data_IF_730363896481
#
_entry.id   IF_730363896481
#
_cell.length_a   1.000
_cell.length_b   1.000
_cell.length_c   1.000
_cell.angle_alpha   90.00
_cell.angle_beta   90.00
_cell.angle_gamma   90.00
#
_symmetry.space_group_name_H-M   'P 1'
#
loop_
_entity.id
_entity.type
_entity.pdbx_description
1 polymer ?
#
# COMPACT_ATOMS: atom_id res chain seq x y z
N UNK A 1 -26.05 41.13 -74.30
CA UNK A 1 -25.17 41.31 -73.36
C UNK A 1 -26.04 40.83 -71.77
N UNK A 2 -25.48 39.61 -71.10
CA UNK A 2 -25.90 39.73 -70.01
C UNK A 2 -25.64 38.09 -69.67
N UNK A 3 -23.94 38.23 -69.30
CA UNK A 3 -23.09 36.68 -68.91
C UNK A 3 -24.06 36.87 -67.51
N UNK A 4 -24.63 35.61 -67.03
CA UNK A 4 -24.71 34.94 -65.70
C UNK A 4 -23.62 34.94 -64.87
N UNK A 5 -23.48 34.75 -63.12
CA UNK A 5 -22.34 34.65 -62.66
C UNK A 5 -22.46 33.53 -62.39
N UNK A 6 -21.44 32.17 -62.21
CA UNK A 6 -21.05 30.83 -61.60
C UNK A 6 -20.47 31.50 -60.04
N UNK A 7 -21.61 31.06 -58.62
CA UNK A 7 -21.12 31.27 -57.20
C UNK A 7 -20.81 29.39 -57.40
N UNK A 8 -19.10 29.45 -56.93
CA UNK A 8 -18.60 28.55 -56.25
C UNK A 8 -18.61 28.48 -54.90
N UNK A 9 -19.87 26.66 -54.64
CA UNK A 9 -19.93 27.15 -53.51
C UNK A 9 -18.58 25.73 -52.40
N UNK A 10 -17.73 27.17 -51.42
CA UNK A 10 -16.94 26.48 -51.16
C UNK A 10 -17.36 25.33 -49.67
N UNK A 11 -17.39 24.42 -49.81
CA UNK A 11 -17.54 23.57 -48.59
C UNK A 11 -16.73 23.32 -47.36
N UNK A 12 -17.03 24.21 -46.86
CA UNK A 12 -16.08 23.94 -45.50
C UNK A 12 -16.30 23.01 -44.86
N UNK A 13 -15.57 22.09 -44.37
CA UNK A 13 -15.79 20.79 -44.06
C UNK A 13 -15.21 20.80 -42.46
N UNK A 14 -15.84 21.20 -41.43
CA UNK A 14 -15.53 21.54 -39.80
C UNK A 14 -15.09 20.21 -39.64
N UNK A 15 -13.87 19.83 -39.29
CA UNK A 15 -12.89 18.75 -38.56
C UNK A 15 -13.19 19.18 -37.19
N UNK A 16 -14.24 18.11 -36.52
CA UNK A 16 -14.91 18.27 -35.04
C UNK A 16 -13.66 17.52 -34.51
N UNK A 17 -12.67 17.71 -34.30
CA UNK A 17 -11.86 16.99 -33.17
C UNK A 17 -12.67 16.87 -32.25
N UNK A 18 -12.73 15.61 -31.72
CA UNK A 18 -13.54 15.18 -30.80
C UNK A 18 -12.25 14.69 -29.49
N UNK A 19 -11.44 16.14 -28.88
CA UNK A 19 -11.18 15.99 -27.39
C UNK A 19 -11.03 15.11 -26.66
N UNK A 20 -10.74 13.68 -26.42
CA UNK A 20 -11.48 13.00 -25.35
C UNK A 20 -10.91 13.96 -24.11
N UNK A 21 -11.76 14.12 -23.12
CA UNK A 21 -11.22 14.71 -21.82
C UNK A 21 -9.92 13.44 -21.27
N UNK A 22 -9.21 14.63 -21.14
CA UNK A 22 -7.77 13.79 -20.52
C UNK A 22 -7.79 12.99 -19.31
N UNK A 23 -8.00 11.85 -18.77
CA UNK A 23 -8.28 11.25 -17.34
C UNK A 23 -7.47 12.18 -16.79
N UNK A 24 -7.86 12.30 -15.85
CA UNK A 24 -7.39 13.17 -14.19
C UNK A 24 -6.20 11.92 -14.16
N UNK A 25 -5.13 11.89 -14.38
CA UNK A 25 -4.44 11.05 -13.81
C UNK A 25 -4.46 11.25 -11.87
N UNK A 26 -4.82 10.12 -11.32
CA UNK A 26 -5.01 10.27 -9.58
C UNK A 26 -3.88 10.89 -9.33
N UNK A 27 -4.05 12.21 -8.42
CA UNK A 27 -2.75 12.88 -8.35
C UNK A 27 -1.85 12.40 -7.24
N UNK A 28 -0.78 12.68 -7.64
CA UNK A 28 0.65 11.61 -6.72
C UNK A 28 0.44 12.28 -5.49
N UNK A 29 -0.34 13.35 -4.72
CA UNK A 29 -0.76 13.55 -3.21
C UNK A 29 -1.62 12.63 -2.83
N UNK A 30 -2.31 12.39 -3.73
CA UNK A 30 -3.59 11.06 -2.95
C UNK A 30 -2.73 9.95 -3.15
N UNK A 31 -2.59 9.15 -3.99
CA UNK A 31 -1.05 8.11 -3.06
C UNK A 31 -0.42 8.22 -2.03
N UNK A 32 -0.09 9.41 -1.70
CA UNK A 32 0.72 9.41 -0.40
C UNK A 32 -0.19 9.68 1.00
N UNK A 33 -1.29 9.69 0.37
CA UNK A 33 -2.38 9.74 1.61
C UNK A 33 -2.25 8.59 2.20
N UNK A 34 -1.54 8.70 3.86
CA UNK A 34 -1.69 8.09 5.10
C UNK A 34 -2.17 8.46 6.04
N UNK A 35 -2.74 7.81 7.29
CA UNK A 35 -3.23 8.01 8.32
C UNK A 35 -2.10 7.39 9.32
N UNK A 36 -0.79 8.25 9.79
CA UNK A 36 0.08 7.90 10.99
C UNK A 36 -0.63 7.22 11.98
N UNK A 37 -0.41 5.87 12.37
CA UNK A 37 -0.59 5.27 13.19
C UNK A 37 -0.04 5.72 14.52
N UNK A 38 -0.46 5.85 15.58
CA UNK A 38 -0.20 5.89 16.53
C UNK A 38 1.25 5.02 17.52
N UNK A 39 2.20 5.79 17.77
CA UNK A 39 3.03 5.24 18.37
C UNK A 39 2.55 4.53 19.45
N UNK A 40 3.72 3.38 19.69
CA UNK A 40 3.38 2.27 20.67
C UNK A 40 4.47 2.63 21.71
N UNK A 41 3.53 3.12 23.09
CA UNK A 41 3.92 3.57 24.43
C UNK A 41 4.83 2.60 24.71
N UNK A 42 6.25 3.09 25.24
CA UNK A 42 6.76 2.21 26.17
C UNK A 42 6.50 1.13 26.78
N UNK A 43 4.86 1.26 27.53
CA UNK A 43 4.56 0.45 28.34
C UNK A 43 4.19 -0.85 27.85
N UNK A 44 4.03 -1.09 26.42
CA UNK A 44 3.87 -2.27 25.66
C UNK A 44 5.10 -2.91 24.99
N UNK A 45 6.81 -2.68 25.50
CA UNK A 45 7.32 -3.03 24.98
C UNK A 45 7.99 -4.19 24.89
N UNK A 46 7.34 -5.14 26.19
CA UNK A 46 7.09 -6.43 26.50
C UNK A 46 6.50 -7.17 24.85
N UNK A 47 5.85 -6.40 24.14
CA UNK A 47 4.98 -6.97 22.98
C UNK A 47 6.22 -7.12 22.11
N UNK A 48 6.71 -6.21 21.92
CA UNK A 48 8.13 -6.04 20.98
C UNK A 48 9.26 -7.72 21.07
N UNK A 49 9.20 -8.38 21.98
CA UNK A 49 9.79 -9.42 22.79
C UNK A 49 8.76 -10.51 22.59
N UNK A 50 7.45 -10.73 22.02
CA UNK A 50 6.78 -12.01 22.03
C UNK A 50 7.55 -12.82 21.18
N UNK A 51 7.81 -14.09 21.40
CA UNK A 51 8.37 -15.47 20.94
C UNK A 51 7.76 -15.69 19.59
N UNK A 52 6.32 -15.26 19.16
CA UNK A 52 5.98 -15.90 18.39
C UNK A 52 6.62 -14.38 16.86
N UNK A 53 7.11 -13.55 17.73
CA UNK A 53 7.89 -12.54 16.20
C UNK A 53 8.66 -13.02 15.43
N UNK A 54 9.50 -14.35 16.11
CA UNK A 54 10.48 -14.32 15.25
C UNK A 54 9.75 -15.67 14.37
N UNK A 55 9.12 -16.11 14.17
CA UNK A 55 8.51 -16.78 13.09
C UNK A 55 7.28 -15.79 12.29
N UNK A 56 6.96 -14.96 13.17
CA UNK A 56 6.00 -14.02 12.03
C UNK A 56 6.92 -13.33 10.92
N UNK A 57 8.00 -12.66 12.14
CA UNK A 57 8.94 -11.12 11.18
C UNK A 57 10.13 -12.27 10.49
N UNK A 58 10.72 -12.99 10.88
CA UNK A 58 11.97 -13.63 10.71
C UNK A 58 12.97 -13.02 10.62
N UNK A 59 13.50 -12.72 11.38
CA UNK A 59 14.55 -11.13 11.50
C UNK A 59 16.07 -11.87 11.32
N UNK A 60 15.97 -13.14 11.45
CA UNK A 60 17.34 -13.25 10.69
C UNK A 60 17.49 -13.30 9.67
N UNK A 61 16.59 -13.63 9.13
CA UNK A 61 16.39 -13.80 7.58
C UNK A 61 16.46 -12.26 6.93
N UNK A 62 15.78 -11.39 7.29
CA UNK A 62 16.23 -9.88 7.02
C UNK A 62 17.47 -9.26 7.22
N UNK A 63 18.59 -10.00 8.52
CA UNK A 63 19.39 -9.56 8.23
C UNK A 63 20.96 -10.45 8.04
N UNK A 64 20.51 -11.72 7.66
CA UNK A 64 20.85 -12.33 6.36
C UNK A 64 20.77 -11.33 4.87
N UNK A 65 20.24 -11.49 4.73
CA UNK A 65 20.26 -10.37 3.19
C UNK A 65 20.57 -8.69 3.15
N UNK A 66 20.45 -8.11 4.56
CA UNK A 66 21.30 -7.31 4.36
C UNK A 66 23.00 -6.98 4.27
N UNK A 67 23.07 -8.32 4.22
CA UNK A 67 24.85 -8.76 4.04
C UNK A 67 25.63 -8.20 4.81
N UNK A 68 25.02 -7.79 6.06
CA UNK A 68 26.19 -7.31 7.50
C UNK A 68 27.70 -7.62 7.65
N UNK A 69 28.64 -6.54 8.23
CA UNK A 69 29.89 -6.69 8.03
C UNK A 69 30.44 -6.65 9.39
N UNK A 70 31.45 -6.97 10.26
CA UNK A 70 31.72 -6.68 10.51
C UNK A 70 32.64 -5.27 10.29
N UNK A 71 32.46 -4.33 11.36
CA UNK A 71 33.16 -2.73 11.13
C UNK A 71 31.93 -1.95 10.48
N UNK A 72 30.50 -2.42 10.25
CA UNK A 72 30.01 -1.81 9.40
C UNK A 72 29.05 -0.89 10.93
N UNK A 73 28.36 0.02 10.50
CA UNK A 73 27.66 1.33 11.16
C UNK A 73 26.73 1.15 10.88
N UNK A 74 25.99 1.04 12.15
CA UNK A 74 24.60 0.64 11.16
C UNK A 74 23.41 1.40 12.35
N UNK A 75 22.14 2.19 11.91
CA UNK A 75 21.23 2.67 12.95
C UNK A 75 20.03 1.95 12.50
N UNK A 76 19.32 1.73 14.05
CA UNK A 76 18.38 0.93 14.32
C UNK A 76 17.46 2.44 14.50
N UNK A 77 15.88 2.73 13.61
CA UNK A 77 15.81 4.31 13.76
C UNK A 77 13.95 3.42 14.04
N UNK A 78 13.52 4.01 15.42
CA UNK A 78 12.61 3.99 15.81
C UNK A 78 12.97 2.49 16.75
N UNK A 79 13.91 2.66 17.42
CA UNK A 79 14.02 1.54 18.00
C UNK A 79 13.71 0.12 19.02
N UNK A 80 13.25 0.95 19.92
CA UNK A 80 11.86 0.61 20.34
C UNK A 80 12.63 -0.59 21.94
N UNK A 81 12.48 -1.78 22.23
CA UNK A 81 13.38 -2.21 22.98
C UNK A 81 14.51 -2.93 22.60
N UNK A 82 14.75 -2.35 21.51
CA UNK A 82 16.22 -2.66 20.79
C UNK A 82 16.46 -4.04 19.57
N UNK A 83 14.82 -4.50 19.53
CA UNK A 83 15.00 -6.21 19.37
C UNK A 83 16.07 -6.15 17.82
N UNK A 84 15.86 -5.51 16.94
CA UNK A 84 17.06 -5.59 15.88
C UNK A 84 18.37 -5.09 16.34
N UNK A 85 18.31 -3.57 17.11
CA UNK A 85 20.00 -3.20 17.67
C UNK A 85 20.68 -4.08 18.44
N UNK A 86 20.10 -5.13 18.89
CA UNK A 86 21.04 -5.90 19.44
C UNK A 86 21.28 -7.01 18.76
N UNK A 87 20.78 -7.83 17.74
CA UNK A 87 21.04 -8.31 16.84
C UNK A 87 21.68 -7.97 16.05
N UNK A 88 22.09 -6.75 15.23
CA UNK A 88 22.90 -6.67 14.65
C UNK A 88 24.41 -5.81 15.15
N UNK A 89 24.20 -5.43 16.28
CA UNK A 89 25.49 -5.55 17.17
C UNK A 89 26.27 -6.75 17.01
N UNK A 90 25.48 -8.01 17.36
CA UNK A 90 26.58 -8.82 17.50
C UNK A 90 26.96 -9.26 16.24
N UNK A 91 25.99 -9.13 15.06
CA UNK A 91 26.83 -8.90 13.52
C UNK A 91 28.05 -8.30 12.99
N UNK A 92 28.19 -7.17 13.49
CA UNK A 92 28.70 -6.01 13.38
C UNK A 92 30.18 -6.02 14.07
N UNK A 93 30.31 -6.81 14.86
CA UNK A 93 31.26 -6.53 15.87
C UNK A 93 32.63 -7.72 15.10
N UNK A 94 33.68 -7.21 15.24
CA UNK A 94 34.57 -6.52 15.80
C UNK A 94 34.34 -5.28 15.54
N UNK A 95 34.28 -4.26 15.52
CA UNK A 95 34.84 -2.78 15.38
C UNK A 95 33.65 -1.84 14.75
N UNK A 96 32.20 -2.27 14.68
CA UNK A 96 31.43 -1.87 14.13
C UNK A 96 30.30 -1.32 15.67
N UNK A 97 29.27 -0.71 14.87
CA UNK A 97 28.58 -0.39 16.29
C UNK A 97 27.04 0.55 15.60
N UNK A 98 26.16 0.67 16.52
CA UNK A 98 24.85 0.45 16.18
C UNK A 98 24.27 1.62 16.85
N UNK A 99 23.57 2.42 16.24
CA UNK A 99 22.84 3.66 16.98
C UNK A 99 21.40 3.43 17.09
N UNK A 100 21.17 2.98 17.88
CA UNK A 100 19.17 2.77 18.61
C UNK A 100 18.76 4.10 18.58
N UNK A 101 17.73 4.70 18.00
CA UNK A 101 17.39 5.84 17.49
C UNK A 101 15.77 5.30 18.14
N UNK A 102 15.54 6.52 19.18
CA UNK A 102 13.79 6.54 19.37
C UNK A 102 13.63 7.78 20.16
N UNK A 103 12.43 7.98 20.03
CA UNK A 103 11.58 9.62 20.44
C UNK A 103 11.45 8.73 22.04
N UNK A 104 11.35 8.47 22.45
CA UNK A 104 10.62 7.54 23.80
C UNK A 104 12.13 7.48 24.98
N UNK A 105 12.81 8.26 25.73
CA UNK A 105 14.07 8.01 26.66
C UNK A 105 14.04 6.77 27.06
N UNK A 106 12.63 6.64 27.61
CA UNK A 106 11.98 5.00 28.17
C UNK A 106 12.43 3.85 27.12
N UNK A 107 12.02 3.94 26.24
CA UNK A 107 12.39 2.76 25.05
C UNK A 107 14.20 2.71 24.69
N UNK A 108 14.99 3.84 25.32
CA UNK A 108 16.48 3.58 25.08
C UNK A 108 16.75 3.24 26.36
N UNK A 109 16.07 3.04 27.60
CA UNK A 109 15.91 2.72 28.82
C UNK A 109 15.50 1.23 28.95
N UNK A 110 14.52 0.54 28.94
CA UNK A 110 14.49 -0.72 28.18
C UNK A 110 15.85 -1.38 27.57
N UNK A 111 15.90 -0.63 26.58
CA UNK A 111 17.23 -1.05 25.27
C UNK A 111 18.51 -1.38 26.15
N UNK A 112 18.71 -0.62 27.11
CA UNK A 112 19.96 -0.41 27.53
C UNK A 112 20.22 -1.70 28.55
N UNK A 113 19.40 -1.89 29.37
CA UNK A 113 19.00 -3.02 30.44
C UNK A 113 19.10 -4.01 29.59
N UNK A 114 17.93 -4.33 28.63
CA UNK A 114 18.02 -5.32 27.67
C UNK A 114 19.48 -5.99 27.14
N UNK A 115 20.21 -5.08 26.76
CA UNK A 115 21.38 -5.35 26.07
C UNK A 115 22.87 -5.84 26.78
N UNK A 116 22.51 -5.03 28.54
CA UNK A 116 22.98 -5.15 29.58
C UNK A 116 22.95 -6.95 29.78
N UNK A 117 21.82 -7.34 30.16
CA UNK A 117 21.30 -8.43 30.50
C UNK A 117 21.86 -10.12 29.54
N UNK A 118 21.64 -8.99 28.33
CA UNK A 118 22.17 -10.39 27.01
C UNK A 118 23.72 -10.07 27.17
N UNK A 119 24.74 -8.98 27.75
CA UNK A 119 26.17 -9.37 27.79
C UNK A 119 26.30 -8.34 26.02
N UNK A 120 25.51 -7.74 25.27
CA UNK A 120 25.36 -7.00 24.12
C UNK A 120 26.37 -5.94 24.39
N UNK A 121 27.37 -5.32 23.86
CA UNK A 121 27.77 -4.21 23.45
C UNK A 121 28.27 -3.63 22.35
N UNK A 122 28.37 -2.22 21.93
CA UNK A 122 28.65 -1.71 20.69
C UNK A 122 27.34 -1.34 20.38
N UNK A 123 26.13 -0.28 21.28
CA UNK A 123 25.16 -0.12 20.94
C UNK A 123 25.02 0.93 21.61
N UNK A 124 24.94 2.35 20.66
CA UNK A 124 25.27 3.67 21.08
C UNK A 124 23.22 4.13 21.19
N UNK A 125 22.69 4.99 22.09
CA UNK A 125 21.60 5.57 22.41
C UNK A 125 21.48 6.89 21.33
N UNK A 126 20.46 7.07 20.91
CA UNK A 126 20.24 8.54 20.31
C UNK A 126 19.18 8.55 20.40
N UNK A 127 18.57 9.80 21.16
CA UNK A 127 17.48 10.06 21.42
C UNK A 127 16.78 11.35 20.25
N UNK A 128 15.71 11.29 19.33
CA UNK A 128 15.65 11.90 17.93
C UNK A 128 14.26 12.90 18.59
N UNK A 129 13.58 12.93 17.67
CA UNK A 129 12.36 14.12 17.42
C UNK A 129 11.89 13.29 16.65
N UNK A 130 10.27 13.50 16.71
CA UNK A 130 9.28 13.23 14.97
C UNK A 130 10.41 13.81 13.57
N UNK A 131 10.66 14.55 13.83
CA UNK A 131 11.13 15.38 12.30
C UNK A 131 12.76 14.99 12.27
N UNK A 132 13.48 14.78 13.26
CA UNK A 132 15.16 14.30 13.35
C UNK A 132 15.14 13.63 14.16
N UNK A 133 15.84 12.21 13.31
CA UNK A 133 16.55 11.23 13.88
C UNK A 133 17.78 11.42 14.52
N UNK A 134 18.93 12.78 14.79
CA UNK A 134 19.80 13.11 14.87
C UNK A 134 21.07 12.12 15.20
N UNK A 135 20.74 11.23 13.83
CA UNK A 135 21.93 10.43 13.50
C UNK A 135 23.44 11.27 13.18
N UNK A 136 24.13 10.40 13.25
CA UNK A 136 25.99 11.44 12.53
C UNK A 136 25.67 11.02 11.29
N UNK A 137 25.97 12.89 10.70
CA UNK A 137 25.78 13.04 9.22
C UNK A 137 27.05 12.23 8.25
N UNK A 138 26.48 11.61 7.43
CA UNK A 138 27.60 10.63 6.57
C UNK A 138 28.01 9.41 6.95
N UNK A 139 27.75 8.69 8.22
CA UNK A 139 28.17 7.89 8.99
C UNK A 139 27.83 6.37 8.99
N UNK A 140 26.67 6.20 8.18
CA UNK A 140 25.52 5.23 8.34
C UNK A 140 25.94 4.20 6.89
N UNK A 141 26.37 3.15 7.56
CA UNK A 141 26.26 2.09 6.44
C UNK A 141 24.96 1.18 6.15
N UNK A 142 24.14 1.28 6.90
CA UNK A 142 22.83 0.58 7.21
C UNK A 142 21.74 1.33 8.16
N UNK A 143 20.90 1.85 7.74
CA UNK A 143 19.35 2.03 8.79
C UNK A 143 18.58 0.85 8.23
N UNK A 144 18.10 0.69 9.48
CA UNK A 144 17.11 -0.66 9.57
C UNK A 144 15.55 0.39 10.04
N UNK A 145 14.65 0.59 9.49
CA UNK A 145 13.52 0.48 9.95
C UNK A 145 12.38 0.16 10.29
N UNK A 146 12.11 -0.92 10.95
CA UNK A 146 11.07 -2.14 11.22
C UNK A 146 9.90 -1.54 11.74
N UNK A 147 8.82 -1.80 11.31
CA UNK A 147 7.75 -1.75 11.52
C UNK A 147 7.33 -0.07 12.35
N UNK A 148 7.69 1.23 12.02
CA UNK A 148 7.65 1.71 12.57
C UNK A 148 7.75 2.87 11.35
N UNK A 149 7.73 3.26 10.32
CA UNK A 149 7.15 4.13 9.01
C UNK A 149 6.28 4.35 9.16
N UNK A 150 5.37 3.73 9.38
CA UNK A 150 3.92 3.59 9.39
C UNK A 150 3.23 4.43 10.56
N UNK A 151 3.76 5.00 11.56
CA UNK A 151 4.15 5.80 12.67
C UNK A 151 4.67 6.94 12.40
N UNK A 152 5.41 7.04 11.77
CA UNK A 152 5.99 8.58 12.35
C UNK A 152 5.03 9.31 11.27
N UNK A 153 4.62 10.51 12.26
CA UNK A 153 3.75 11.94 11.61
C UNK A 153 4.41 12.57 10.81
N UNK A 154 5.52 12.81 10.86
CA UNK A 154 6.78 13.93 10.00
C UNK A 154 7.80 13.54 9.36
N UNK A 155 7.02 12.23 8.60
CA UNK A 155 7.78 11.62 7.41
C UNK A 155 8.76 12.34 6.41
N UNK A 156 9.08 13.03 5.81
CA UNK A 156 9.20 13.76 5.31
C UNK A 156 10.78 14.57 5.98
N UNK A 157 10.69 15.55 6.83
CA UNK A 157 12.21 15.84 7.20
C UNK A 157 12.59 14.71 8.31
N UNK A 158 12.23 13.52 8.93
CA UNK A 158 12.60 12.29 9.26
C UNK A 158 13.69 11.49 7.96
N UNK A 159 13.00 11.31 6.61
CA UNK A 159 13.77 11.04 5.67
C UNK A 159 14.78 11.69 4.98
N UNK A 160 14.81 13.01 5.37
CA UNK A 160 15.82 13.76 4.84
C UNK A 160 16.76 13.99 5.64
N UNK A 161 16.44 13.81 7.09
CA UNK A 161 17.94 13.49 8.44
C UNK A 161 18.18 12.30 8.04
N UNK A 162 17.30 11.35 7.64
CA UNK A 162 18.26 9.69 7.54
C UNK A 162 19.22 9.91 6.06
N UNK A 163 18.61 10.43 5.19
CA UNK A 163 19.24 10.08 4.05
C UNK A 163 20.69 11.11 4.09
N UNK A 164 20.60 12.26 5.14
CA UNK A 164 21.98 12.61 5.45
C UNK A 164 23.00 12.02 6.36
N UNK A 165 22.37 11.48 7.12
CA UNK A 165 23.39 10.21 7.78
C UNK A 165 23.84 9.18 7.38
N UNK A 166 23.07 8.94 5.53
CA UNK A 166 23.61 7.72 4.99
C UNK A 166 25.38 7.66 4.85
N UNK A 167 25.91 6.92 4.76
CA UNK A 167 27.01 7.09 4.47
C UNK A 167 27.34 6.98 2.61
N UNK A 168 28.23 7.49 1.80
CA UNK A 168 28.24 7.35 0.37
C UNK A 168 28.47 5.40 0.44
N UNK A 169 27.31 5.05 -0.70
CA UNK A 169 26.70 3.81 -0.62
C UNK A 169 25.90 3.15 0.57
N UNK A 170 25.75 3.70 1.34
CA UNK A 170 25.28 3.24 2.59
C UNK A 170 23.84 2.93 1.95
N UNK A 171 22.86 2.23 2.80
CA UNK A 171 21.46 1.94 2.56
C UNK A 171 20.20 1.80 3.55
N UNK A 172 18.77 1.89 3.21
CA UNK A 172 17.92 1.84 4.16
C UNK A 172 17.50 0.07 4.25
N UNK A 173 17.51 -0.60 5.13
CA UNK A 173 16.10 -1.27 5.17
C UNK A 173 14.99 -1.33 5.76
N UNK A 174 13.99 -0.91 4.97
CA UNK A 174 12.48 -0.75 5.43
C UNK A 174 11.52 -1.90 5.56
N UNK A 175 11.39 -2.41 6.90
CA UNK A 175 10.43 -3.56 7.16
C UNK A 175 9.02 -3.21 7.15
N UNK A 176 8.04 -3.46 6.68
CA UNK A 176 6.54 -2.89 6.88
C UNK A 176 5.07 -3.80 6.39
N UNK A 177 4.50 -4.08 7.31
CA UNK A 177 3.28 -4.48 7.38
C UNK A 177 2.44 -4.70 5.64
N UNK A 178 2.29 -6.01 4.79
CA UNK A 178 1.63 -5.48 3.68
C UNK A 178 0.22 -5.15 3.73
N UNK A 179 -0.14 -4.56 2.60
CA UNK A 179 -1.70 -4.91 2.28
C UNK A 179 -2.21 -5.73 1.60
N UNK A 180 -1.48 -6.18 0.35
CA UNK A 180 -2.04 -6.29 -0.72
C UNK A 180 -2.54 -8.10 -1.24
N UNK A 181 -1.96 -8.90 -0.20
CA UNK A 181 -2.53 -10.14 -0.34
C UNK A 181 -3.27 -10.57 0.56
N UNK A 182 -3.07 -9.68 1.87
CA UNK A 182 -3.65 -10.07 3.04
C UNK A 182 -2.82 -10.59 4.43
N UNK A 183 -1.98 -11.08 4.05
CA UNK A 183 -1.02 -11.74 5.14
C UNK A 183 -0.89 -10.72 6.17
N UNK A 184 -1.17 -9.30 6.10
CA UNK A 184 -1.11 -8.29 6.99
C UNK A 184 -2.26 -7.84 7.91
N UNK A 185 -3.55 -8.25 7.54
CA UNK A 185 -4.43 -8.39 7.76
C UNK A 185 -4.48 -8.79 9.32
N UNK A 186 -3.45 -9.31 9.96
CA UNK A 186 -3.52 -9.45 11.40
C UNK A 186 -3.18 -8.73 12.21
N UNK A 187 -2.75 -7.41 11.28
CA UNK A 187 -2.39 -6.17 12.20
C UNK A 187 -3.30 -5.21 11.73
N UNK A 188 -3.32 -4.33 12.59
CA UNK A 188 -4.25 -3.06 12.41
C UNK A 188 -3.65 -2.11 10.94
N UNK A 189 -5.02 -1.79 10.41
CA UNK A 189 -5.15 -1.13 9.28
C UNK A 189 -4.30 -0.20 8.77
N UNK A 190 -3.94 0.84 9.33
CA UNK A 190 -2.94 1.84 9.70
C UNK A 190 -1.86 1.59 10.07
N UNK A 191 -1.23 -0.15 10.68
CA UNK A 191 -0.09 -0.48 10.75
C UNK A 191 0.46 -1.20 9.05
N UNK A 192 -0.51 -0.96 8.06
CA UNK A 192 0.26 -1.47 6.89
C UNK A 192 0.47 -0.47 5.76
N UNK A 193 1.02 -0.45 5.03
CA UNK A 193 1.32 0.08 3.85
C UNK A 193 2.03 -0.80 2.31
N UNK A 194 1.57 -0.54 1.16
CA UNK A 194 1.42 -1.19 0.32
C UNK A 194 3.02 -0.43 -0.44
N UNK A 195 3.50 -1.35 -1.40
CA UNK A 195 4.95 -0.87 -2.21
C UNK A 195 4.33 0.16 -2.93
N UNK A 196 3.04 0.42 -2.98
CA UNK A 196 2.92 1.77 -4.00
C UNK A 196 3.53 2.96 -3.36
N UNK A 197 2.50 2.82 -1.97
CA UNK A 197 2.39 3.70 -1.03
C UNK A 197 4.15 4.17 -0.68
N UNK A 198 4.70 3.33 -0.34
CA UNK A 198 5.84 3.55 0.03
C UNK A 198 6.92 3.97 -1.05
N UNK A 199 6.73 3.25 -2.11
CA UNK A 199 7.42 3.84 -3.28
C UNK A 199 7.36 5.40 -3.29
N UNK A 200 5.91 5.86 -3.37
CA UNK A 200 5.62 7.28 -3.50
C UNK A 200 6.04 8.24 -2.80
N UNK A 201 6.05 7.86 -1.68
CA UNK A 201 6.96 8.74 -0.25
C UNK A 201 8.38 9.00 -0.30
N UNK A 202 8.64 7.52 -0.46
CA UNK A 202 10.23 7.15 -0.43
C UNK A 202 11.36 8.17 -1.38
N UNK A 203 10.58 7.55 -3.22
CA UNK A 203 11.18 8.14 -3.91
C UNK A 203 10.75 10.27 -4.63
N UNK A 204 9.80 10.54 -3.45
CA UNK A 204 9.70 12.07 -3.42
C UNK A 204 10.70 12.15 -2.18
N UNK A 205 11.02 11.24 -1.21
CA UNK A 205 12.33 11.90 -0.30
C UNK A 205 13.42 11.91 -0.67
N UNK A 206 14.20 11.28 -1.90
CA UNK A 206 15.11 11.74 -2.56
C UNK A 206 15.50 9.98 -2.41
N UNK A 207 15.11 9.01 -2.20
CA UNK A 207 15.53 7.34 -1.87
C UNK A 207 15.45 7.38 -3.47
N UNK A 208 16.06 5.76 -4.06
CA UNK A 208 15.25 4.95 -5.26
C UNK A 208 15.91 3.37 -4.47
N UNK A 209 14.86 2.66 -5.06
CA UNK A 209 14.74 1.12 -4.55
C UNK A 209 15.86 0.79 -5.07
N UNK A 210 16.71 -0.55 -4.08
CA UNK A 210 17.74 -1.19 -4.74
C UNK A 210 17.16 -2.65 -4.82
N UNK A 211 16.43 -3.00 -4.10
CA UNK A 211 15.63 -4.31 -3.88
C UNK A 211 14.85 -4.35 -3.35
N UNK A 212 13.30 -5.52 -3.55
CA UNK A 212 12.64 -5.62 -3.45
C UNK A 212 12.16 -7.17 -2.71
N UNK A 213 11.84 -7.80 -1.54
CA UNK A 213 11.92 -8.99 -0.97
C UNK A 213 10.62 -9.37 -0.60
N UNK A 214 10.10 -10.66 -0.99
CA UNK A 214 8.68 -10.80 -0.80
C UNK A 214 8.79 -12.34 0.21
N UNK A 215 9.74 -12.51 0.66
CA UNK A 215 10.19 -13.93 1.72
C UNK A 215 9.84 -14.00 2.77
N UNK A 216 9.17 -12.72 3.44
CA UNK A 216 8.95 -12.20 4.81
C UNK A 216 7.12 -12.56 4.62
N UNK A 217 6.81 -13.24 6.00
CA UNK A 217 5.13 -13.70 5.97
C UNK A 217 4.22 -12.74 5.42
N UNK A 218 4.37 -11.95 6.45
CA UNK A 218 3.37 -10.52 6.05
C UNK A 218 3.99 -8.80 5.81
N UNK A 219 5.38 -9.35 6.16
CA UNK A 219 5.97 -7.68 5.39
C UNK A 219 6.90 -7.72 4.71
N UNK A 220 6.59 -6.30 3.58
CA UNK A 220 7.90 -5.59 2.75
C UNK A 220 8.96 -6.20 3.57
N UNK A 221 10.31 -5.97 2.55
CA UNK A 221 11.30 -6.17 3.04
C UNK A 221 12.03 -4.79 1.72
N UNK A 222 11.93 -4.12 1.82
CA UNK A 222 12.97 -2.85 0.85
C UNK A 222 14.32 -2.71 1.18
N UNK A 223 15.12 -2.13 0.03
CA UNK A 223 16.17 -1.93 0.26
C UNK A 223 16.27 -0.60 -0.48
N UNK A 224 16.32 0.45 0.08
CA UNK A 224 16.97 1.88 -0.52
C UNK A 224 18.32 2.25 -0.38
N UNK A 225 18.32 3.11 -0.55
CA UNK A 225 19.71 4.36 -1.06
C UNK A 225 19.37 5.38 -1.44
N UNK A 226 20.05 6.32 -1.40
CA UNK A 226 20.10 7.64 -1.52
C UNK A 226 19.80 7.86 -2.95
N UNK A 227 19.06 8.70 -3.61
CA UNK A 227 19.06 8.80 -5.01
C UNK A 227 20.36 9.67 -5.56
N UNK A 228 21.20 9.21 -6.75
CA UNK A 228 22.02 10.62 -6.86
C UNK A 228 21.51 11.48 -8.28
N UNK A 229 19.75 11.77 -8.09
CA UNK A 229 19.09 12.28 -8.95
C UNK A 229 18.05 12.45 -8.87
N UNK A 230 16.59 12.82 -9.61
CA UNK A 230 15.82 12.28 -9.56
C UNK A 230 15.46 10.70 -9.40
N UNK A 231 14.61 10.40 -9.06
CA UNK A 231 14.16 9.18 -8.66
C UNK A 231 13.69 8.55 -9.56
N UNK A 232 13.95 6.79 -10.47
CA UNK A 232 13.45 6.35 -11.27
C UNK A 232 11.99 5.64 -11.20
N UNK A 233 11.21 6.84 -11.74
CA UNK A 233 10.21 6.45 -12.28
C UNK A 233 10.05 6.84 -12.95
N UNK A 234 8.83 5.27 -13.68
CA UNK A 234 8.91 5.41 -15.73
C UNK A 234 7.83 6.26 -16.44
N UNK A 235 7.84 7.50 -15.28
CA UNK A 235 7.02 8.63 -16.24
C UNK A 235 8.05 9.40 -17.00
N UNK A 236 8.04 8.80 -18.25
CA UNK A 236 8.83 9.80 -19.06
C UNK A 236 9.96 8.38 -19.76
N UNK A 237 10.39 7.69 -19.38
CA UNK A 237 11.36 6.69 -19.49
C UNK A 237 11.29 5.56 -20.35
N UNK A 238 12.00 6.07 -21.23
CA UNK A 238 11.72 4.89 -22.67
C UNK A 238 12.40 3.46 -22.30
N UNK A 239 11.75 2.40 -23.21
CA UNK A 239 12.63 0.80 -22.76
C UNK A 239 14.43 1.01 -22.98
N UNK A 240 14.42 1.74 -23.74
CA UNK A 240 15.62 1.77 -24.28
C UNK A 240 16.56 2.73 -23.01
N UNK A 241 16.28 3.44 -22.11
CA UNK A 241 16.24 3.92 -21.06
C UNK A 241 16.52 2.94 -19.77
N UNK A 242 15.36 1.86 -19.68
CA UNK A 242 15.15 0.95 -18.59
C UNK A 242 17.09 0.05 -18.39
N UNK A 243 16.75 -0.43 -19.98
CA UNK A 243 18.29 -1.15 -20.83
C UNK A 243 19.46 -0.91 -20.09
N UNK A 244 19.53 0.71 -20.18
CA UNK A 244 20.99 1.41 -20.12
C UNK A 244 20.66 1.72 -18.71
N UNK A 245 20.24 1.58 -17.96
CA UNK A 245 20.04 1.55 -16.51
C UNK A 245 21.02 -0.11 -16.08
N UNK A 246 21.66 -0.18 -16.99
CA UNK A 246 22.91 -1.38 -16.27
C UNK A 246 23.58 -1.02 -15.44
N UNK A 247 23.04 -0.80 -13.98
CA UNK A 247 23.33 -0.67 -12.92
C UNK A 247 22.86 -1.60 -11.86
N UNK A 248 22.86 -0.95 -10.67
CA UNK A 248 22.18 -1.90 -9.49
C UNK A 248 20.71 -1.23 -9.07
N UNK A 249 20.43 -0.39 -9.94
CA UNK A 249 18.67 0.31 -9.65
C UNK A 249 17.78 -0.35 -10.24
N UNK A 250 16.79 -0.72 -9.05
CA UNK A 250 15.39 -1.10 -10.21
C UNK A 250 14.75 -0.53 -10.59
N UNK A 251 13.76 -0.27 -11.74
CA UNK A 251 13.00 0.52 -12.00
C UNK A 251 11.88 0.00 -11.58
N UNK A 252 10.62 0.91 -10.75
CA UNK A 252 9.77 0.80 -10.57
C UNK A 252 8.69 1.15 -11.11
N UNK A 253 7.25 1.22 -11.18
CA UNK A 253 5.99 1.82 -12.26
C UNK A 253 4.65 1.32 -11.69
N UNK A 254 4.31 2.30 -12.15
CA UNK A 254 2.38 2.18 -12.47
C UNK A 254 2.32 0.69 -13.06
N UNK A 255 1.15 0.05 -13.57
CA UNK A 255 0.61 -0.98 -14.30
C UNK A 255 0.01 -0.17 -15.57
N UNK A 256 -0.49 0.72 -15.50
CA UNK A 256 -0.82 1.61 -16.65
C UNK A 256 0.61 2.23 -17.25
N UNK A 257 0.84 3.02 -16.32
CA UNK A 257 2.30 3.69 -16.88
C UNK A 257 3.45 2.54 -17.63
N UNK A 258 3.85 1.67 -17.00
CA UNK A 258 4.26 0.44 -17.60
C UNK A 258 4.17 -0.33 -19.12
N UNK A 259 2.71 0.11 -18.94
CA UNK A 259 1.72 -0.91 -20.10
C UNK A 259 1.85 0.52 -21.54
N UNK A 260 1.42 1.71 -20.88
CA UNK A 260 1.79 3.02 -22.01
C UNK A 260 3.29 2.78 -22.18
N UNK A 261 4.08 2.81 -21.44
CA UNK A 261 5.68 3.21 -21.65
C UNK A 261 6.10 1.88 -22.60
N UNK A 262 5.12 0.67 -22.82
CA UNK A 262 5.55 -0.12 -23.64
C UNK A 262 6.40 -0.96 -22.84
N UNK A 263 6.90 -1.30 -21.57
CA UNK A 263 7.45 -1.49 -21.03
C UNK A 263 7.31 -3.70 -20.44
N UNK A 264 6.24 -3.26 -20.75
CA UNK A 264 5.62 -5.04 -19.75
C UNK A 264 4.18 -4.96 -21.09
N UNK A 265 4.44 -6.69 -21.78
CA UNK A 265 2.67 -7.14 -21.63
C UNK A 265 2.22 -7.59 -20.65
N UNK A 266 0.45 -7.66 -20.84
CA UNK A 266 -0.75 -8.00 -19.83
C UNK A 266 -1.32 -8.98 -20.09
N UNK A 267 -1.63 -9.86 -19.92
CA UNK A 267 -2.86 -10.68 -20.10
C UNK A 267 -3.80 -11.24 -18.94
N UNK A 268 -4.60 -10.11 -18.89
CA UNK A 268 -5.88 -10.09 -17.80
C UNK A 268 -6.59 -11.20 -18.29
N UNK A 269 -7.20 -12.59 -16.95
CA UNK A 269 -7.93 -13.50 -17.07
C UNK A 269 -8.86 -13.09 -15.87
N UNK A 270 -9.93 -13.77 -15.55
CA UNK A 270 -10.94 -13.98 -14.62
C UNK A 270 -10.53 -14.95 -13.53
N UNK A 271 -10.61 -14.55 -12.76
CA UNK A 271 -10.22 -15.78 -11.35
C UNK A 271 -10.85 -16.39 -10.21
N UNK A 272 -12.59 -16.26 -10.94
CA UNK A 272 -13.70 -15.98 -9.66
C UNK A 272 -13.88 -14.95 -9.11
N UNK A 273 -14.64 -15.28 -7.80
CA UNK A 273 -15.08 -14.09 -7.23
C UNK A 273 -14.30 -13.42 -6.63
N UNK A 274 -13.24 -13.43 -5.88
CA UNK A 274 -12.61 -13.04 -4.96
C UNK A 274 -11.40 -12.16 -5.71
N UNK A 275 -11.19 -12.97 -6.95
CA UNK A 275 -9.98 -12.33 -7.74
C UNK A 275 -9.74 -12.10 -8.92
N UNK A 276 -8.59 -11.81 -9.93
CA UNK A 276 -8.18 -11.68 -11.30
C UNK A 276 -7.15 -12.07 -11.50
N UNK A 277 -6.77 -12.87 -12.50
CA UNK A 277 -4.87 -13.09 -12.60
C UNK A 277 -4.67 -12.66 -13.57
N UNK A 278 -3.49 -11.53 -13.96
CA UNK A 278 -2.92 -10.76 -14.46
C UNK A 278 -1.37 -11.78 -14.71
N UNK A 279 -1.53 -12.44 -16.13
CA UNK A 279 -0.08 -12.83 -16.67
C UNK A 279 0.56 -11.93 -17.29
N UNK A 280 1.55 -11.20 -16.57
CA UNK A 280 2.85 -10.31 -16.95
C UNK A 280 3.87 -10.79 -17.36
N UNK A 281 4.68 -10.23 -18.68
CA UNK A 281 6.15 -9.98 -18.41
C UNK A 281 6.52 -8.73 -18.83
N UNK A 282 7.44 -8.49 -18.95
CA UNK A 282 8.51 -7.41 -19.32
C UNK A 282 9.08 -7.35 -20.95
N UNK A 283 9.09 -6.31 -21.51
CA UNK A 283 9.46 -6.11 -22.96
C UNK A 283 10.98 -6.13 -23.32
N UNK A 284 11.48 -5.60 -22.22
CA UNK A 284 13.18 -5.03 -22.43
C UNK A 284 14.25 -6.04 -21.05
N UNK A 285 14.95 -5.68 -20.82
CA UNK A 285 16.34 -5.83 -19.73
C UNK A 285 16.03 -5.27 -18.55
N UNK A 286 16.77 -5.89 -17.49
CA UNK A 286 16.39 -4.76 -16.43
C UNK A 286 15.54 -5.46 -15.24
N UNK A 287 15.80 -5.00 -13.60
CA UNK A 287 15.16 -5.55 -12.67
C UNK A 287 13.71 -4.85 -12.81
N UNK A 288 12.37 -5.26 -13.17
CA UNK A 288 11.36 -4.45 -12.84
C UNK A 288 10.26 -4.49 -12.01
N UNK A 289 10.01 -3.48 -10.95
CA UNK A 289 8.55 -3.52 -10.07
C UNK A 289 7.43 -2.76 -10.43
N UNK A 290 6.66 -3.83 -10.76
CA UNK A 290 5.15 -3.53 -11.35
C UNK A 290 4.28 -3.50 -9.91
N UNK A 291 3.71 -1.66 -9.83
CA UNK A 291 3.14 -2.08 -8.97
C UNK A 291 1.17 -1.53 -9.47
N UNK A 292 -0.16 -2.23 -9.48
CA UNK A 292 -1.02 -1.82 -9.62
C UNK A 292 -1.83 -0.77 -8.47
N UNK A 293 -2.73 0.43 -8.72
CA UNK A 293 -3.53 0.79 -7.74
C UNK A 293 -4.76 0.01 -7.31
N UNK A 294 -5.30 0.06 -6.41
CA UNK A 294 -7.08 -0.28 -6.02
C UNK A 294 -7.44 -0.05 -6.50
N UNK A 295 -8.58 -0.24 -7.10
CA UNK A 295 -9.68 0.25 -8.07
C UNK A 295 -9.30 0.17 -9.65
N UNK A 296 -8.40 -0.49 -9.66
CA UNK A 296 -8.54 -1.18 -11.03
C UNK A 296 -9.53 -1.92 -11.50
N UNK A 297 -9.87 -1.23 -12.62
CA UNK A 297 -11.38 -1.91 -13.04
C UNK A 297 -10.91 -3.08 -14.19
N UNK A 298 -11.41 -4.12 -14.39
CA UNK A 298 -11.09 -5.14 -15.33
C UNK A 298 -12.71 -5.85 -16.23
N UNK A 299 -12.74 -4.91 -17.14
CA UNK A 299 -13.90 -5.41 -17.96
C UNK A 299 -14.05 -6.50 -18.74
N UNK A 300 -15.21 -6.98 -18.59
CA UNK A 300 -15.72 -8.51 -18.99
C UNK A 300 -17.22 -8.52 -19.91
N UNK A 301 -17.20 -8.81 -20.94
CA UNK A 301 -18.56 -8.67 -22.42
C UNK A 301 -19.74 -9.19 -21.11
N UNK A 302 -20.08 -8.46 -21.88
CA UNK A 302 -22.02 -8.62 -20.80
C UNK A 302 -21.76 -7.93 -19.47
N UNK A 303 -21.14 -7.08 -19.28
CA UNK A 303 -21.34 -6.75 -17.83
C UNK A 303 -21.06 -7.31 -16.93
N UNK A 304 -20.13 -8.11 -16.43
CA UNK A 304 -19.30 -9.12 -15.35
C UNK A 304 -18.11 -8.82 -15.14
N UNK A 305 -17.95 -7.08 -14.93
CA UNK A 305 -16.60 -6.33 -14.37
C UNK A 305 -16.49 -6.81 -13.08
N UNK A 306 -15.29 -6.73 -13.32
CA UNK A 306 -14.76 -7.07 -11.80
C UNK A 306 -13.86 -5.51 -11.06
N UNK A 307 -13.35 -5.68 -9.94
CA UNK A 307 -12.62 -4.03 -9.77
C UNK A 307 -11.28 -4.99 -8.57
N UNK A 308 -10.52 -4.69 -8.39
CA UNK A 308 -9.21 -4.43 -7.42
C UNK A 308 -9.73 -4.03 -5.73
N UNK A 309 -9.37 -4.78 -5.17
CA UNK A 309 -10.04 -4.59 -3.50
C UNK A 309 -8.66 -3.92 -2.93
N UNK A 310 -7.50 -4.21 -3.88
CA UNK A 310 -5.84 -3.76 -2.86
C UNK A 310 -5.11 -3.03 -4.34
N UNK A 311 -4.07 -2.53 -3.27
CA UNK A 311 -3.40 -2.41 -4.66
C UNK A 311 -2.54 -3.90 -4.34
N UNK A 312 -1.80 -3.77 -5.57
CA UNK A 312 -1.02 -4.99 -5.61
C UNK A 312 0.69 -4.62 -5.89
N UNK A 313 1.47 -5.45 -6.22
CA UNK A 313 3.33 -5.59 -7.03
C UNK A 313 3.22 -6.72 -7.51
N UNK A 314 4.48 -6.86 -8.43
CA UNK A 314 4.91 -7.72 -8.70
C UNK A 314 6.36 -7.49 -9.13
N UNK A 315 7.77 -8.63 -8.63
CA UNK A 315 8.98 -8.02 -9.68
C UNK A 315 8.97 -9.40 -10.82
N UNK A 316 9.11 -8.13 -12.13
CA UNK A 316 9.84 -9.03 -13.06
C UNK A 316 11.22 -9.25 -13.21
N UNK A 317 11.75 -10.68 -12.80
CA UNK A 317 13.78 -10.56 -12.90
C UNK A 317 13.63 -10.66 -13.96
N UNK A 318 12.80 -11.88 -14.92
CA UNK A 318 13.10 -12.22 -15.97
C UNK A 318 12.19 -11.65 -17.26
N UNK A 319 12.43 -11.90 -18.74
CA UNK A 319 11.44 -11.90 -19.52
C UNK A 319 10.39 -12.87 -20.34
N UNK A 320 10.63 -14.14 -19.02
CA UNK A 320 9.03 -14.91 -18.71
C UNK A 320 7.69 -14.28 -18.59
N UNK A 321 7.08 -15.14 -18.85
CA UNK A 321 5.60 -15.34 -17.88
C UNK A 321 4.93 -15.52 -16.59
N UNK A 322 4.57 -14.07 -16.20
CA UNK A 322 4.78 -14.13 -14.54
C UNK A 322 3.17 -14.23 -14.28
N UNK A 323 2.88 -15.12 -13.56
CA UNK A 323 1.16 -15.10 -12.55
C UNK A 323 0.88 -13.70 -11.71
N UNK A 324 0.21 -13.43 -11.46
CA UNK A 324 -0.45 -12.17 -10.77
C UNK A 324 -1.17 -12.22 -10.22
N UNK A 325 -1.79 -12.63 -9.11
CA UNK A 325 -3.38 -12.99 -8.59
C UNK A 325 -3.39 -11.56 -7.55
N UNK A 326 -4.60 -10.53 -8.20
CA UNK A 326 -4.99 -9.43 -7.79
C UNK A 326 -6.44 -9.62 -7.16
N UNK A 327 -6.20 -9.21 -5.40
CA UNK A 327 -7.77 -9.35 -5.25
C UNK A 327 -8.96 -8.38 -5.68
N UNK A 328 -9.60 -8.83 -6.17
CA UNK A 328 -10.87 -8.50 -6.68
C UNK A 328 -12.34 -8.94 -6.23
N UNK A 329 -13.62 -7.42 -6.66
CA UNK A 329 -14.69 -7.87 -5.95
C UNK A 329 -15.91 -7.51 -7.39
N UNK A 330 -16.72 -8.80 -7.41
CA UNK A 330 -17.19 -8.16 -8.97
C UNK A 330 -18.56 -7.29 -8.30
N UNK A 331 -18.71 -6.13 -9.73
CA UNK A 331 -19.40 -5.08 -9.55
C UNK A 331 -20.67 -5.30 -9.71
N UNK A 332 -21.62 -6.03 -10.70
CA UNK A 332 -22.82 -6.47 -10.42
C UNK A 332 -23.30 -7.75 -9.98
N UNK A 333 -23.74 -7.89 -8.70
CA UNK A 333 -24.87 -8.56 -7.92
C UNK A 333 -24.65 -10.10 -8.46
N UNK A 334 -25.81 -9.22 -9.80
CA UNK A 334 -26.61 -10.73 -10.15
C UNK A 334 -26.01 -11.23 -10.88
N UNK A 335 -24.59 -11.09 -11.16
CA UNK A 335 -24.19 -11.57 -12.62
C UNK A 335 -23.09 -12.41 -11.81
N UNK A 336 -22.92 -13.55 -12.32
CA UNK A 336 -21.10 -14.75 -11.97
C UNK A 336 -20.20 -13.69 -12.62
N UNK A 337 -19.13 -13.35 -11.98
CA UNK A 337 -18.10 -12.95 -12.27
C UNK A 337 -17.14 -13.85 -12.73
N UNK A 338 -16.38 -13.45 -13.87
CA UNK A 338 -15.54 -13.93 -15.21
C UNK A 338 -14.68 -15.38 -14.95
N UNK A 339 -15.13 -16.47 -15.27
CA UNK A 339 -14.49 -17.39 -15.24
C UNK A 339 -13.06 -17.68 -14.93
N UNK A 340 -12.36 -18.36 -14.98
CA UNK A 340 -11.05 -18.83 -15.24
C UNK A 340 -10.84 -18.91 -16.58
N UNK A 341 -9.93 -18.11 -17.32
CA UNK A 341 -9.46 -17.90 -18.28
C UNK A 341 -10.46 -17.08 -19.52
N UNK A 342 -11.71 -16.02 -18.93
CA UNK A 342 -12.39 -15.12 -19.84
C UNK A 342 -11.19 -13.97 -19.67
N UNK A 343 -11.03 -13.63 -21.12
CA UNK A 343 -10.24 -12.15 -21.29
C UNK A 343 -11.19 -11.19 -20.74
N UNK A 344 -10.02 -10.36 -20.22
CA UNK A 344 -10.83 -8.88 -19.62
C UNK A 344 -9.90 -8.01 -19.83
N UNK A 345 -10.66 -6.53 -19.87
CA UNK A 345 -9.44 -5.65 -20.51
C UNK A 345 -9.70 -4.40 -19.10
N UNK A 346 -8.27 -4.23 -18.78
CA UNK A 346 -7.94 -3.37 -17.29
C UNK A 346 -7.79 -1.75 -18.32
N UNK A 347 -8.81 -1.41 -16.93
CA UNK A 347 -8.60 0.26 -16.88
C UNK A 347 -8.72 1.03 -15.34
N UNK A 348 -7.87 1.93 -15.50
CA UNK A 348 -7.15 2.73 -14.59
C UNK A 348 -8.38 3.54 -13.88
N UNK A 349 -7.89 4.02 -12.05
CA UNK A 349 -8.79 3.86 -11.18
C UNK A 349 -10.28 5.19 -11.37
N UNK A 350 -9.25 6.13 -12.53
CA UNK A 350 -10.08 7.16 -12.91
C UNK A 350 -11.27 7.29 -13.28
N UNK A 351 -11.45 5.73 -14.11
CA UNK A 351 -12.61 5.30 -15.08
C UNK A 351 -13.91 5.27 -14.05
N UNK A 352 -13.81 5.33 -12.60
CA UNK A 352 -14.54 5.03 -11.71
C UNK A 352 -14.82 5.66 -10.16
N UNK A 353 -14.49 7.19 -10.33
CA UNK A 353 -13.78 7.70 -9.64
C UNK A 353 -14.47 7.79 -8.12
N UNK A 354 -15.58 6.92 -8.11
CA UNK A 354 -16.49 7.10 -6.30
C UNK A 354 -16.32 5.24 -6.32
N UNK A 355 -15.76 4.72 -6.77
CA UNK A 355 -15.42 3.32 -6.36
C UNK A 355 -14.02 3.39 -6.15
N UNK A 356 -13.37 4.33 -6.55
CA UNK A 356 -11.60 4.58 -6.30
C UNK A 356 -11.85 4.85 -5.06
N UNK A 357 -12.30 5.99 -4.52
CA UNK A 357 -12.66 6.79 -3.27
C UNK A 357 -13.15 5.65 -1.83
N UNK A 358 -14.06 4.66 -2.56
CA UNK A 358 -14.54 3.72 -1.56
C UNK A 358 -13.50 2.56 -0.91
N UNK A 359 -12.46 2.47 -1.95
CA UNK A 359 -11.94 1.17 -1.72
C UNK A 359 -10.31 2.06 -1.38
N UNK A 360 -10.27 3.27 -1.58
CA UNK A 360 -8.93 3.88 -0.92
C UNK A 360 -9.17 3.79 0.45
N UNK A 361 -10.61 4.27 1.24
CA UNK A 361 -11.04 3.88 2.65
C UNK A 361 -10.86 2.92 3.22
N UNK A 362 -11.39 1.63 2.29
CA UNK A 362 -11.14 0.44 2.74
C UNK A 362 -9.62 -0.01 2.76
N UNK A 363 -8.97 0.03 2.15
CA UNK A 363 -7.37 -0.03 2.13
C UNK A 363 -6.64 0.34 3.15
N UNK A 364 -7.26 2.48 3.38
CA UNK A 364 -5.96 2.39 4.63
C UNK A 364 -6.90 1.86 6.00
N UNK A 365 -8.14 2.05 5.60
CA UNK A 365 -8.85 1.61 7.36
C UNK A 365 -8.96 2.40 8.16
N UNK A 366 -9.57 2.49 9.65
CA UNK A 366 -9.25 3.52 10.83
C UNK A 366 -9.84 2.85 11.78
N UNK A 367 -9.08 3.31 13.30
CA UNK A 367 -9.85 3.45 14.08
C UNK A 367 -11.09 4.53 14.98
N UNK A 368 -10.94 5.76 13.94
CA UNK A 368 -11.81 6.70 14.44
C UNK A 368 -12.85 6.84 14.14
N UNK A 369 -14.30 5.59 14.21
CA UNK A 369 -15.36 5.92 13.63
C UNK A 369 -16.17 6.62 14.67
N UNK A 370 -16.94 7.02 14.39
CA UNK A 370 -17.87 8.33 15.84
C UNK A 370 -16.53 8.54 16.68
N UNK A 371 -15.60 8.49 16.95
CA UNK A 371 -14.75 8.79 18.46
C UNK A 371 -14.27 7.28 18.98
N UNK A 372 -14.66 6.15 18.31
CA UNK A 372 -14.80 5.19 19.44
C UNK A 372 -13.35 4.43 18.75
N UNK A 373 -12.78 4.11 19.96
CA UNK A 373 -10.84 3.64 20.32
C UNK A 373 -11.33 2.00 20.21
N UNK A 374 -12.11 1.24 19.64
CA UNK A 374 -12.42 0.46 19.61
C UNK A 374 -12.76 -0.24 18.27
N UNK A 375 -13.37 0.76 17.56
CA UNK A 375 -14.10 0.37 16.26
C UNK A 375 -13.34 0.49 15.26
N UNK A 376 -12.84 -1.40 14.88
CA UNK A 376 -11.63 -1.60 13.82
C UNK A 376 -12.47 -2.32 12.75
N UNK A 377 -13.05 -1.82 11.66
CA UNK A 377 -13.62 -2.09 10.51
C UNK A 377 -12.73 -3.37 9.81
N UNK A 378 -13.44 -4.41 9.89
CA UNK A 378 -12.19 -5.73 9.23
C UNK A 378 -12.54 -5.45 7.55
N UNK A 379 -11.33 -5.76 6.98
CA UNK A 379 -11.10 -5.97 5.61
C UNK A 379 -10.99 -6.95 4.82
N UNK A 380 -12.48 -7.40 5.42
CA UNK A 380 -12.69 -9.00 4.36
C UNK A 380 -13.30 -9.01 3.21
N UNK A 381 -13.35 -9.79 2.65
CA UNK A 381 -13.68 -9.72 0.99
C UNK A 381 -15.50 -9.68 0.98
N UNK A 382 -16.25 -10.21 2.48
CA UNK A 382 -17.44 -9.81 2.36
C UNK A 382 -17.86 -8.55 2.61
N UNK A 383 -17.45 -7.70 3.17
CA UNK A 383 -17.32 -5.99 3.80
C UNK A 383 -16.94 -5.43 2.55
N UNK A 384 -16.02 -5.78 1.96
CA UNK A 384 -15.53 -4.98 0.55
C UNK A 384 -16.39 -5.12 -0.63
N UNK A 385 -16.79 -6.87 -0.47
CA UNK A 385 -17.94 -6.84 -1.80
C UNK A 385 -19.15 -6.00 -1.22
N UNK A 386 -19.40 -5.95 0.22
CA UNK A 386 -21.00 -4.88 0.37
C UNK A 386 -20.86 -3.63 -0.15
N UNK A 387 -19.47 -3.00 0.03
CA UNK A 387 -19.51 -1.73 -0.07
C UNK A 387 -19.59 -1.37 -1.48
N UNK A 388 -18.82 -2.01 -2.39
CA UNK A 388 -18.91 -2.22 -3.80
C UNK A 388 -20.52 -2.25 -4.36
N UNK A 389 -21.15 -3.25 -4.07
CA UNK A 389 -22.44 -3.20 -4.32
C UNK A 389 -23.03 -2.28 -3.55
N UNK A 390 -23.32 -1.60 -2.57
CA UNK A 390 -23.77 -0.53 -2.00
C UNK A 390 -23.78 0.51 -2.52
N UNK A 391 -22.16 0.78 -3.67
CA UNK A 391 -21.81 2.30 -3.72
C UNK A 391 -22.11 2.33 -5.17
N UNK A 392 -21.80 1.56 -6.31
CA UNK A 392 -22.18 1.29 -7.66
C UNK A 392 -23.94 0.67 -7.76
N UNK A 393 -24.24 -0.24 -7.01
CA UNK A 393 -25.55 -0.53 -7.37
C UNK A 393 -26.99 -0.23 -6.76
N UNK A 394 -26.35 1.00 -5.43
CA UNK A 394 -27.60 1.42 -4.78
C UNK A 394 -28.51 0.04 -4.12
N UNK A 395 -27.42 -1.20 -3.53
CA UNK A 395 -28.26 -2.30 -3.06
C UNK A 395 -29.11 -2.30 -1.78
N UNK A 396 -30.26 -2.96 -1.77
CA UNK A 396 -30.98 -2.90 -0.30
C UNK A 396 -30.17 -4.14 0.68
N UNK A 397 -29.96 -4.04 1.39
CA UNK A 397 -29.57 -5.22 2.58
C UNK A 397 -30.21 -6.72 2.22
N UNK A 398 -31.82 -6.84 2.30
CA UNK A 398 -32.33 -7.98 1.86
C UNK A 398 -31.93 -9.09 0.86
N UNK A 399 -31.21 -8.20 -0.43
CA UNK A 399 -30.54 -8.73 -1.81
C UNK A 399 -29.64 -9.04 -1.53
N UNK A 400 -28.66 -8.37 -0.45
CA UNK A 400 -27.25 -8.65 -0.61
C UNK A 400 -26.83 -9.69 0.60
N UNK A 401 -28.16 -9.70 1.59
CA UNK A 401 -27.83 -10.68 3.33
C UNK A 401 -26.96 -11.83 2.92
N UNK A 402 -27.85 -12.68 1.80
CA UNK A 402 -26.80 -14.21 1.25
C UNK A 402 -25.45 -13.86 0.93
N UNK A 403 -25.33 -13.24 0.16
CA UNK A 403 -24.21 -13.48 -0.55
C UNK A 403 -23.15 -12.58 0.38
N UNK A 404 -22.95 -11.96 1.62
CA UNK A 404 -22.13 -11.67 2.29
C UNK A 404 -22.35 -12.05 3.36
N UNK A 405 -22.81 -13.11 3.96
CA UNK A 405 -22.85 -13.50 4.76
C UNK A 405 -21.39 -15.06 4.90
N UNK A 406 -20.35 -14.54 5.82
CA UNK A 406 -19.22 -15.09 5.78
C UNK A 406 -18.90 -16.15 7.23
N UNK A 407 -18.19 -16.85 7.59
CA UNK A 407 -17.70 -17.73 7.82
C UNK A 407 -17.09 -16.88 9.72
N UNK A 408 -16.73 -15.95 9.38
CA UNK A 408 -15.84 -14.89 10.09
C UNK A 408 -16.66 -13.62 10.32
N UNK A 409 -17.44 -13.43 9.58
CA UNK A 409 -18.43 -11.96 9.83
C UNK A 409 -19.91 -12.07 9.78
N UNK A 410 -20.83 -11.98 10.61
CA UNK A 410 -21.93 -12.22 10.16
C UNK A 410 -22.59 -11.22 9.10
N UNK A 411 -23.68 -11.66 8.28
CA UNK A 411 -24.07 -10.72 7.17
C UNK A 411 -24.30 -8.89 7.78
N UNK A 412 -25.32 -9.04 9.14
CA UNK A 412 -25.25 -7.38 9.36
C UNK A 412 -24.00 -6.85 9.66
N UNK A 413 -22.68 -7.26 10.45
CA UNK A 413 -21.98 -6.84 10.73
C UNK A 413 -20.98 -6.46 8.90
N UNK A 414 -20.68 -7.68 8.07
CA UNK A 414 -20.34 -6.69 7.11
C UNK A 414 -21.03 -5.37 6.51
N UNK A 415 -22.73 -5.60 6.26
CA UNK A 415 -22.76 -4.35 6.10
C UNK A 415 -23.02 -3.22 6.76
N UNK A 416 -23.11 -3.08 8.11
CA UNK A 416 -22.34 -2.54 8.87
C UNK A 416 -21.08 -1.69 8.69
N UNK A 417 -20.24 -2.58 8.50
CA UNK A 417 -18.85 -1.78 8.26
C UNK A 417 -18.64 -1.27 6.74
N UNK A 418 -19.23 -1.87 5.95
CA UNK A 418 -19.17 -1.34 4.62
C UNK A 418 -20.12 -0.08 4.67
N UNK A 419 -20.89 0.42 5.07
CA UNK A 419 -21.35 1.82 5.19
C UNK A 419 -20.48 2.99 6.13
N UNK A 420 -19.81 2.47 7.11
CA UNK A 420 -18.72 3.07 7.74
C UNK A 420 -17.56 3.21 6.76
N UNK A 421 -17.02 2.99 5.83
CA UNK A 421 -16.20 3.00 4.49
C UNK A 421 -17.05 3.89 3.54
N UNK A 422 -18.32 3.83 3.39
CA UNK A 422 -18.95 4.31 2.42
C UNK A 422 -19.00 5.66 2.92
N UNK A 423 -19.51 5.70 4.24
CA UNK A 423 -19.79 7.34 5.13
C UNK A 423 -18.37 8.04 4.94
N UNK A 424 -17.03 7.86 5.69
CA UNK A 424 -15.73 8.10 5.54
C UNK A 424 -15.12 8.33 4.17
N UNK A 425 -15.38 7.36 2.82
CA UNK A 425 -15.59 8.35 0.95
C UNK A 425 -16.64 9.21 1.06
N UNK A 426 -17.10 9.62 1.41
CA UNK A 426 -18.22 10.99 1.50
C UNK A 426 -19.60 10.32 1.07
N UNK A 427 -19.74 9.66 1.10
CA UNK A 427 -21.16 9.09 0.67
C UNK A 427 -21.94 9.20 1.45
N UNK A 428 -23.40 9.95 1.53
CA UNK A 428 -24.23 9.88 2.49
C UNK A 428 -25.10 8.76 2.27
N UNK A 429 -24.80 8.17 3.13
CA UNK A 429 -25.25 6.20 3.78
C UNK A 429 -26.87 6.47 3.90
N UNK A 430 -27.23 7.89 4.54
CA UNK A 430 -28.70 7.63 4.69
C UNK A 430 -29.58 7.53 3.71
N UNK A 431 -28.74 8.16 2.34
CA UNK A 431 -29.69 8.40 1.32
C UNK A 431 -29.90 7.21 0.26
N UNK A 432 -28.64 5.45 0.92
CA UNK A 432 -28.59 4.99 -0.06
C UNK A 432 -30.04 3.85 0.39
N UNK A 433 -30.21 2.89 -0.62
CA UNK A 433 -31.42 2.09 -0.08
C UNK A 433 -31.48 1.04 0.76
N UNK A 434 -29.96 0.53 1.18
CA UNK A 434 -29.90 -0.52 2.24
C UNK A 434 -30.24 0.59 3.54
N UNK A 435 -30.32 1.78 3.41
CA UNK A 435 -30.82 2.46 4.73
C UNK A 435 -32.27 2.18 5.08
N UNK A 436 -32.73 1.83 4.08
CA UNK A 436 -33.98 1.30 4.48
C UNK A 436 -34.52 0.08 5.49
N UNK A 437 -33.14 -0.56 5.13
CA UNK A 437 -33.34 -1.90 5.73
C UNK A 437 -32.76 -1.95 7.38
N UNK A 438 -31.78 -0.95 7.71
CA UNK A 438 -31.08 -0.41 8.94
C UNK A 438 -31.69 -0.95 10.59
N UNK A 439 -32.75 -0.99 10.10
CA UNK A 439 -33.35 -1.54 11.99
C UNK A 439 -32.86 -3.39 11.65
N UNK A 440 -32.80 -4.02 10.20
CA UNK A 440 -32.40 -5.28 10.46
C UNK A 440 -30.77 -5.12 10.60
N UNK A 441 -30.05 -4.35 10.03
CA UNK A 441 -28.44 -4.57 10.29
C UNK A 441 -28.38 -4.18 11.76
N UNK A 442 -28.85 -2.66 12.25
CA UNK A 442 -28.04 -2.18 13.69
C UNK A 442 -28.83 -2.74 14.50
N UNK A 443 -30.31 -3.16 14.63
CA UNK A 443 -30.83 -4.09 15.97
C UNK A 443 -30.61 -4.69 16.68
N UNK A 444 -29.48 -5.36 16.02
CA UNK A 444 -28.43 -7.05 15.87
C UNK A 444 -27.50 -6.99 16.64
N UNK A 445 -26.72 -5.52 16.38
CA UNK A 445 -25.01 -5.11 16.55
C UNK A 445 -25.05 -5.16 18.17
N UNK A 446 -24.28 -5.79 18.53
CA UNK A 446 -23.32 -5.99 20.23
C UNK A 446 -21.92 -4.61 20.09
N UNK A 447 -22.00 -4.75 19.15
CA UNK A 447 -20.75 -3.41 18.87
C UNK A 447 -20.79 -1.93 19.08
N UNK A 448 -20.38 -1.95 20.16
CA UNK A 448 -20.48 -0.50 20.69
C UNK A 448 -19.87 0.58 19.98
N UNK A 449 -18.72 0.65 19.29
CA UNK A 449 -18.87 1.72 18.01
C UNK A 449 -19.57 1.84 16.90
N UNK A 450 -19.81 0.82 16.62
CA UNK A 450 -20.99 0.89 15.26
C UNK A 450 -22.38 1.27 15.74
N UNK A 451 -23.03 0.63 17.18
CA UNK A 451 -24.10 1.34 17.80
C UNK A 451 -23.87 3.52 17.95
N UNK A 452 -23.13 3.55 18.66
CA UNK A 452 -22.39 5.18 18.49
C UNK A 452 -22.72 5.62 17.12
N UNK A 453 -21.59 5.40 16.00
CA UNK A 453 -21.86 5.58 14.83
C UNK A 453 -23.39 5.79 13.96
N UNK A 454 -24.01 4.71 14.37
CA UNK A 454 -25.58 4.48 13.85
C UNK A 454 -26.15 5.31 14.55
N UNK A 455 -25.85 6.00 15.79
CA UNK A 455 -27.09 7.09 17.00
C UNK A 455 -26.48 8.40 16.06
N UNK A 456 -25.46 8.49 15.30
CA UNK A 456 -25.01 9.92 15.25
C UNK A 456 -25.63 9.86 13.38
N UNK A 457 -25.72 8.80 12.77
CA UNK A 457 -26.44 9.12 11.38
C UNK A 457 -27.75 9.25 11.29
N UNK A 458 -28.61 9.15 12.53
CA UNK A 458 -30.06 9.14 12.49
C UNK A 458 -30.72 10.12 13.03
N UNK A 459 -29.65 10.67 14.18
CA UNK A 459 -30.05 12.10 14.30
C UNK A 459 -29.81 13.42 13.10
#
# INVERSE_FOLDING_TARGET
MTRRPMFTSLCLAAVFHLLAPAAEAQDASDVRHRVPAEFMSYLGADWLERAERVDEEQPERVLDAMELRAGDVVADVGCGSGYYARRIARRVQPGGRVYCEDIQPEMLEIMRERAADEGVTGIEPVLGTPTDPRLPAGAIDWAVIADVYHEMSEPEPMLAGIRDALAPGGRVALLEYRVEDGSGDNIKADHTMSVRQVLAEWQAAGFELVELHDFLPSQHLFFFRAAAGAAGSCAGVSASDVTAAAGSAVVDCDLFDAIDAGLVEVDPRGAGREAVNLRIRRTGGGRLVVTSPVATLLEADGARDMITRRDGWIVLRDDGWHDWTLRAVGRQRDREPPGPDEPLRLQPPSAIPRLASVLGEVQVGTYTVANSPTLYPPRTHVVEQAAVWIADGDADYGSMEEAIAGPRIPPQYAAAFALVFLDRAGIDVTRRRVWSDRARIFDRLRDQGLNVWYQLKTR
#
